data_IF_744528833318
#
_entry.id   IF_744528833318
#
_cell.length_a   1.000
_cell.length_b   1.000
_cell.length_c   1.000
_cell.angle_alpha   90.00
_cell.angle_beta   90.00
_cell.angle_gamma   90.00
#
_symmetry.space_group_name_H-M   'P 1'
#
loop_
_entity.id
_entity.type
_entity.pdbx_description
1 polymer ?
2 non-polymer ?
3 non-polymer ?
4 water ?
#
# COMPACT_ATOMS: atom_id res chain seq x y z
N UNK A 1 -1.73 -23.00 7.47
CA UNK A 1 -1.41 -22.11 6.32
C UNK A 1 -1.82 -20.67 6.61
N UNK A 2 -1.01 -19.72 6.15
CA UNK A 2 -1.30 -18.31 6.36
C UNK A 2 -2.52 -17.90 5.54
N UNK A 3 -3.34 -17.02 6.11
CA UNK A 3 -4.54 -16.57 5.44
C UNK A 3 -4.21 -15.66 4.27
N UNK A 4 -4.85 -15.91 3.14
CA UNK A 4 -4.64 -15.10 1.95
C UNK A 4 -5.75 -14.05 1.85
N UNK A 5 -5.38 -12.85 1.43
CA UNK A 5 -6.35 -11.76 1.27
C UNK A 5 -6.47 -11.40 -0.20
N UNK A 6 -7.56 -10.72 -0.54
CA UNK A 6 -7.91 -10.46 -1.93
C UNK A 6 -8.10 -8.97 -2.15
N UNK A 7 -7.10 -8.30 -2.74
CA UNK A 7 -7.23 -6.87 -3.03
C UNK A 7 -8.39 -6.56 -3.96
N UNK A 8 -9.12 -5.49 -3.66
CA UNK A 8 -10.14 -4.99 -4.56
C UNK A 8 -9.46 -4.29 -5.75
N UNK A 9 -10.24 -3.89 -6.77
CA UNK A 9 -9.64 -3.53 -8.06
C UNK A 9 -8.54 -2.48 -8.07
N UNK A 10 -8.69 -1.39 -7.33
CA UNK A 10 -7.68 -0.33 -7.38
C UNK A 10 -6.37 -0.77 -6.74
N UNK A 11 -6.44 -1.34 -5.54
CA UNK A 11 -5.22 -1.85 -4.92
C UNK A 11 -4.59 -2.94 -5.78
N UNK A 12 -5.41 -3.82 -6.35
CA UNK A 12 -4.86 -4.90 -7.17
C UNK A 12 -4.09 -4.32 -8.37
N UNK A 13 -4.65 -3.27 -8.97
CA UNK A 13 -4.00 -2.61 -10.10
C UNK A 13 -2.65 -2.02 -9.70
N UNK A 14 -2.60 -1.39 -8.53
CA UNK A 14 -1.33 -0.85 -8.04
C UNK A 14 -0.32 -1.97 -7.81
N UNK A 15 -0.76 -3.05 -7.17
CA UNK A 15 0.14 -4.15 -6.86
C UNK A 15 0.74 -4.75 -8.12
N UNK A 16 -0.09 -4.92 -9.14
CA UNK A 16 0.39 -5.51 -10.39
C UNK A 16 1.29 -4.55 -11.15
N UNK A 17 1.05 -3.25 -11.01
CA UNK A 17 1.91 -2.25 -11.63
C UNK A 17 3.29 -2.31 -10.97
N UNK A 18 3.33 -2.84 -9.75
CA UNK A 18 4.58 -2.96 -9.01
C UNK A 18 5.22 -4.32 -9.24
N UNK A 19 4.57 -5.17 -10.03
CA UNK A 19 5.17 -6.44 -10.40
C UNK A 19 4.46 -7.67 -9.88
N UNK A 20 3.41 -7.49 -9.09
CA UNK A 20 2.63 -8.62 -8.59
C UNK A 20 1.94 -9.34 -9.74
N UNK A 21 1.83 -10.66 -9.64
CA UNK A 21 1.32 -11.47 -10.74
C UNK A 21 0.24 -12.46 -10.33
N UNK A 22 -0.41 -12.20 -9.20
CA UNK A 22 -1.52 -13.03 -8.76
C UNK A 22 -2.64 -12.18 -8.15
N UNK A 23 -3.70 -12.83 -7.69
CA UNK A 23 -4.88 -12.12 -7.21
C UNK A 23 -5.09 -12.20 -5.69
N UNK A 24 -4.43 -13.14 -5.04
CA UNK A 24 -4.48 -13.24 -3.58
C UNK A 24 -3.07 -13.30 -3.01
N UNK A 25 -2.93 -12.84 -1.77
CA UNK A 25 -1.62 -12.55 -1.19
C UNK A 25 -1.69 -12.75 0.31
N UNK A 26 -0.56 -13.04 0.94
CA UNK A 26 -0.47 -12.87 2.38
C UNK A 26 -0.36 -11.37 2.65
N UNK A 27 -0.66 -10.94 3.86
CA UNK A 27 -0.49 -9.54 4.20
C UNK A 27 0.96 -9.13 4.02
N UNK A 28 1.88 -10.03 4.33
CA UNK A 28 3.30 -9.73 4.17
C UNK A 28 3.61 -9.40 2.72
N UNK A 29 3.01 -10.15 1.79
CA UNK A 29 3.22 -9.91 0.37
C UNK A 29 2.61 -8.59 -0.09
N UNK A 30 1.41 -8.28 0.40
CA UNK A 30 0.79 -7.02 0.03
C UNK A 30 1.67 -5.86 0.48
N UNK A 31 2.16 -5.95 1.71
CA UNK A 31 3.03 -4.91 2.26
C UNK A 31 4.33 -4.81 1.48
N UNK A 32 4.87 -5.94 1.05
CA UNK A 32 6.11 -5.92 0.29
C UNK A 32 5.92 -5.12 -0.99
N UNK A 33 4.90 -5.46 -1.77
CA UNK A 33 4.67 -4.78 -3.03
C UNK A 33 4.35 -3.30 -2.84
N UNK A 34 3.60 -2.96 -1.80
CA UNK A 34 3.34 -1.56 -1.51
C UNK A 34 4.64 -0.82 -1.20
N UNK A 35 5.52 -1.47 -0.45
CA UNK A 35 6.81 -0.87 -0.16
C UNK A 35 7.64 -0.64 -1.41
N UNK A 36 7.54 -1.56 -2.37
CA UNK A 36 8.26 -1.42 -3.63
C UNK A 36 7.71 -0.23 -4.41
N UNK A 37 6.39 -0.09 -4.43
CA UNK A 37 5.75 1.02 -5.12
C UNK A 37 6.18 2.37 -4.53
N UNK A 38 6.15 2.46 -3.20
CA UNK A 38 6.50 3.69 -2.50
C UNK A 38 7.95 4.07 -2.76
N UNK A 39 8.82 3.08 -2.71
CA UNK A 39 10.23 3.28 -3.04
C UNK A 39 10.43 3.73 -4.49
N UNK A 40 9.78 3.04 -5.41
CA UNK A 40 9.94 3.31 -6.84
C UNK A 40 9.44 4.71 -7.21
N UNK A 41 8.37 5.14 -6.56
CA UNK A 41 7.79 6.46 -6.83
C UNK A 41 8.48 7.56 -6.02
N UNK A 42 9.42 7.17 -5.16
CA UNK A 42 10.20 8.14 -4.40
C UNK A 42 9.30 8.97 -3.47
N UNK A 43 8.38 8.30 -2.78
CA UNK A 43 7.39 9.01 -1.98
C UNK A 43 7.87 9.32 -0.56
N UNK A 44 9.01 8.76 -0.16
CA UNK A 44 9.53 9.05 1.18
C UNK A 44 9.99 10.50 1.30
N UNK A 45 9.72 11.10 2.46
CA UNK A 45 10.25 12.41 2.76
C UNK A 45 11.77 12.33 2.84
N UNK A 46 12.45 13.36 2.35
CA UNK A 46 13.91 13.30 2.25
C UNK A 46 14.61 13.40 3.60
N UNK A 47 14.02 14.12 4.55
CA UNK A 47 14.65 14.33 5.85
C UNK A 47 14.01 13.50 6.96
N UNK A 48 12.70 13.29 6.87
CA UNK A 48 12.00 12.42 7.81
C UNK A 48 11.59 11.14 7.09
N UNK A 49 12.51 10.18 7.04
CA UNK A 49 12.34 9.05 6.13
C UNK A 49 11.27 8.04 6.55
N UNK A 50 10.67 8.25 7.72
CA UNK A 50 9.52 7.44 8.12
C UNK A 50 8.22 7.92 7.48
N UNK A 51 8.27 9.11 6.88
CA UNK A 51 7.08 9.72 6.31
C UNK A 51 6.94 9.43 4.82
N UNK A 52 5.74 9.00 4.44
CA UNK A 52 5.40 8.76 3.04
C UNK A 52 4.45 9.84 2.56
N UNK A 53 4.85 10.57 1.52
CA UNK A 53 4.02 11.62 0.94
C UNK A 53 3.08 11.06 -0.13
N UNK A 54 1.78 11.27 0.06
CA UNK A 54 0.77 10.74 -0.86
C UNK A 54 -0.03 11.83 -1.57
N UNK A 55 0.25 13.09 -1.25
CA UNK A 55 -0.57 14.21 -1.72
C UNK A 55 -0.43 14.50 -3.21
N UNK A 56 0.60 13.93 -3.84
CA UNK A 56 0.80 14.10 -5.28
C UNK A 56 0.63 12.79 -6.03
N UNK A 57 0.23 11.74 -5.32
CA UNK A 57 0.24 10.39 -5.89
C UNK A 57 -1.12 9.72 -5.73
N UNK A 58 -1.49 8.85 -6.69
CA UNK A 58 -2.75 8.13 -6.54
C UNK A 58 -2.87 7.31 -5.26
N UNK A 59 -1.75 6.99 -4.63
CA UNK A 59 -1.78 6.26 -3.36
C UNK A 59 -2.60 7.04 -2.32
N UNK A 60 -2.59 8.36 -2.43
CA UNK A 60 -3.37 9.18 -1.51
C UNK A 60 -4.85 8.86 -1.53
N UNK A 61 -5.42 8.74 -2.73
CA UNK A 61 -6.82 8.37 -2.86
C UNK A 61 -7.06 6.93 -2.42
N UNK A 62 -6.12 6.05 -2.76
CA UNK A 62 -6.26 4.64 -2.41
C UNK A 62 -6.33 4.45 -0.89
N UNK A 63 -5.45 5.13 -0.16
CA UNK A 63 -5.39 5.00 1.29
C UNK A 63 -6.29 6.00 2.01
N UNK A 64 -6.65 7.08 1.33
CA UNK A 64 -7.48 8.10 1.95
C UNK A 64 -6.72 9.04 2.88
N UNK A 65 -5.44 9.26 2.61
CA UNK A 65 -4.62 10.16 3.42
C UNK A 65 -3.67 10.98 2.57
N UNK A 66 -3.13 12.05 3.15
CA UNK A 66 -2.16 12.89 2.47
C UNK A 66 -0.72 12.50 2.81
N UNK A 67 -0.47 12.20 4.09
CA UNK A 67 0.78 11.58 4.52
C UNK A 67 0.47 10.47 5.50
N UNK A 68 1.37 9.50 5.59
CA UNK A 68 1.35 8.58 6.71
C UNK A 68 2.77 8.20 7.11
N UNK A 69 2.90 7.64 8.30
CA UNK A 69 4.18 7.20 8.81
C UNK A 69 4.29 5.68 8.70
N UNK A 70 5.44 5.19 8.24
CA UNK A 70 5.66 3.75 8.16
C UNK A 70 5.73 3.12 9.54
N UNK A 71 5.79 3.95 10.58
CA UNK A 71 5.88 3.45 11.94
C UNK A 71 4.50 3.24 12.57
N UNK A 72 3.45 3.70 11.90
CA UNK A 72 2.10 3.51 12.42
C UNK A 72 1.45 2.31 11.74
N UNK A 73 1.79 1.13 12.24
CA UNK A 73 1.45 -0.12 11.57
C UNK A 73 -0.04 -0.47 11.62
N UNK A 74 -0.70 -0.19 12.73
CA UNK A 74 -2.13 -0.46 12.80
C UNK A 74 -2.86 0.39 11.77
N UNK A 75 -2.44 1.64 11.62
CA UNK A 75 -3.05 2.53 10.65
C UNK A 75 -2.88 2.02 9.22
N UNK A 76 -1.69 1.52 8.91
CA UNK A 76 -1.42 0.99 7.58
C UNK A 76 -2.25 -0.26 7.28
N UNK A 77 -2.35 -1.16 8.25
CA UNK A 77 -3.21 -2.33 8.09
C UNK A 77 -4.66 -1.91 7.82
N UNK A 78 -5.13 -0.89 8.52
CA UNK A 78 -6.50 -0.42 8.34
C UNK A 78 -6.72 0.16 6.94
N UNK A 79 -5.74 0.90 6.44
CA UNK A 79 -5.86 1.50 5.12
C UNK A 79 -5.85 0.42 4.03
N UNK A 80 -5.09 -0.64 4.26
CA UNK A 80 -5.09 -1.77 3.34
C UNK A 80 -6.40 -2.56 3.42
N UNK A 81 -6.90 -2.79 4.62
CA UNK A 81 -8.11 -3.60 4.77
C UNK A 81 -9.31 -2.99 4.05
N UNK A 82 -9.39 -1.66 4.01
CA UNK A 82 -10.49 -1.03 3.31
C UNK A 82 -10.43 -1.36 1.82
N UNK A 83 -9.30 -1.92 1.40
CA UNK A 83 -9.08 -2.28 0.01
C UNK A 83 -8.90 -3.79 -0.18
N UNK A 84 -9.52 -4.56 0.70
CA UNK A 84 -9.55 -6.01 0.59
C UNK A 84 -10.99 -6.48 0.57
N UNK A 85 -11.26 -7.56 -0.15
CA UNK A 85 -12.59 -8.14 -0.16
C UNK A 85 -12.93 -8.74 1.21
N UNK A 86 -14.12 -8.40 1.70
CA UNK A 86 -14.66 -9.02 2.91
C UNK A 86 -15.52 -10.22 2.52
X LIG B 1 8.87 -0.05 4.76
X LIG B 1 7.94 -1.18 4.68
X LIG B 1 6.57 -0.69 4.27
X LIG B 1 8.00 -1.77 6.12
X LIG B 1 6.65 -1.87 6.79
X LIG B 1 8.88 -0.86 6.85
X LIG B 1 9.33 0.04 6.06
X LIG B 1 10.27 1.15 6.43
X LIG B 1 6.25 0.66 4.41
X LIG B 1 5.01 1.13 4.01
X LIG B 1 4.07 0.24 3.48
X LIG B 1 2.49 0.83 3.04
X LIG B 1 4.38 -1.11 3.32
X LIG B 1 5.63 -1.58 3.73
X LIG B 1 5.99 -3.10 6.82
X LIG B 1 4.75 -3.21 7.43
X LIG B 1 4.17 -2.09 8.02
X LIG B 1 2.56 -2.21 8.69
X LIG B 1 4.84 -0.87 8.04
X LIG B 1 6.08 -0.76 7.42
X LIG C 1 12.42 0.25 1.24
X LIG C 1 13.50 0.90 1.98
X LIG C 1 13.68 2.37 1.67
X LIG C 1 14.73 -0.02 1.69
X LIG C 1 15.83 0.65 0.86
X LIG C 1 14.16 -1.17 0.97
X LIG C 1 12.89 -0.96 0.77
X LIG C 1 11.96 -1.89 0.04
X LIG C 1 13.62 2.86 0.36
X LIG C 1 13.76 4.22 0.12
X LIG C 1 13.96 5.09 1.20
X LIG C 1 14.09 6.82 0.93
X LIG C 1 14.03 4.61 2.50
X LIG C 1 13.89 3.25 2.73
X LIG C 1 16.59 1.70 1.39
X LIG C 1 17.60 2.29 0.63
X LIG C 1 17.86 1.81 -0.66
X LIG C 1 19.12 2.54 -1.63
X LIG C 1 17.11 0.76 -1.19
X LIG C 1 16.11 0.18 -0.43
X LIG D 1 -0.42 2.72 15.19
X LIG D 1 -0.79 2.85 13.76
X LIG D 1 0.08 1.35 15.44
X LIG D 1 0.63 3.70 15.52
X LIG D 1 -1.61 2.96 16.02
#
# INVERSE_FOLDING_TARGET
>A
MEKLVQPTPLLLSLLKSAGAQKETFTMKEVLYHLGQYIMAKQLYDEKQQHIVHCSNDPLGELFGVQEFSVKEHRRIYAMISRNLVS
>B hetero
1 I18 N1 C5 C51 C4 C41 N3 C2 C21 C56 C55 C54 CL5 C53 C52 C42 C43 C44 CL4 C45 C46
>C hetero
1 I18 N1 C5 C51 C4 C41 N3 C2 C21 C56 C55 C54 CL5 C53 C52 C42 C43 C44 CL4 C45 C46
>D hetero
1 SO4 S O1 O2 O3 O4
#
